data_IF_990236292617
#
_entry.id   IF_990236292617
#
_cell.length_a   1.000
_cell.length_b   1.000
_cell.length_c   1.000
_cell.angle_alpha   90.00
_cell.angle_beta   90.00
_cell.angle_gamma   90.00
#
_symmetry.space_group_name_H-M   'P 1'
#
loop_
_entity.id
_entity.type
_entity.pdbx_description
1 polymer ?
#
# COMPACT_ATOMS: atom_id res chain seq x y z
N UNK A 1 -28.67 -0.01 -3.28
CA UNK A 1 -28.65 -0.32 -4.76
C UNK A 1 -27.57 -0.93 -4.93
N UNK A 2 -27.14 -2.16 -5.51
CA UNK A 2 -26.18 -2.95 -5.96
C UNK A 2 -25.61 -2.38 -7.34
N UNK A 3 -25.03 -1.66 -8.42
CA UNK A 3 -24.40 -1.16 -9.27
C UNK A 3 -23.79 -2.03 -10.13
N UNK A 4 -24.29 -2.38 -11.17
CA UNK A 4 -23.87 -3.76 -11.59
C UNK A 4 -22.58 -3.10 -12.66
N UNK A 5 -21.50 -4.01 -12.93
CA UNK A 5 -19.86 -3.82 -13.32
C UNK A 5 -20.19 -5.09 -14.44
N UNK A 6 -19.45 -4.79 -15.66
CA UNK A 6 -19.02 -5.07 -16.42
C UNK A 6 -17.76 -6.26 -16.09
N UNK A 7 -17.02 -5.73 -15.43
CA UNK A 7 -15.75 -6.73 -15.07
C UNK A 7 -15.44 -6.58 -13.83
N UNK A 8 -14.60 -7.17 -13.02
CA UNK A 8 -13.78 -6.80 -11.92
C UNK A 8 -12.87 -5.47 -11.81
N UNK A 9 -12.09 -5.60 -12.92
CA UNK A 9 -11.73 -4.11 -13.11
C UNK A 9 -12.19 -2.89 -12.75
N UNK A 10 -13.63 -2.76 -13.60
CA UNK A 10 -14.55 -1.41 -13.50
C UNK A 10 -14.76 -1.59 -11.88
N UNK A 11 -15.31 -2.96 -11.19
CA UNK A 11 -15.64 -2.06 -10.17
C UNK A 11 -14.23 -2.02 -8.89
N UNK A 12 -13.04 -1.95 -9.29
CA UNK A 12 -11.65 -1.50 -8.30
C UNK A 12 -11.73 -0.35 -8.84
N UNK A 13 -11.90 0.07 -10.11
CA UNK A 13 -11.57 1.36 -10.39
C UNK A 13 -12.89 2.05 -9.61
N UNK A 14 -13.89 1.65 -9.54
CA UNK A 14 -14.99 2.60 -8.86
C UNK A 14 -14.26 2.84 -7.61
N UNK A 15 -14.27 1.45 -6.81
CA UNK A 15 -13.80 1.80 -5.32
C UNK A 15 -12.22 2.72 -5.24
N UNK A 16 -11.54 2.74 -6.67
CA UNK A 16 -10.41 3.61 -6.31
C UNK A 16 -10.95 5.29 -6.41
N UNK A 17 -11.71 5.45 -7.26
CA UNK A 17 -12.27 6.69 -7.37
C UNK A 17 -13.12 7.22 -6.46
N UNK A 18 -13.78 6.47 -5.68
CA UNK A 18 -14.54 6.47 -4.04
C UNK A 18 -13.58 6.62 -3.21
N UNK A 19 -12.50 5.74 -2.90
CA UNK A 19 -11.08 6.14 -2.28
C UNK A 19 -10.83 7.20 -1.96
N UNK A 20 -10.08 7.67 -3.34
CA UNK A 20 -9.67 9.04 -3.68
C UNK A 20 -10.50 10.04 -3.59
N UNK A 21 -11.56 10.42 -3.50
CA UNK A 21 -12.92 11.10 -3.35
C UNK A 21 -12.70 11.49 -1.62
N UNK A 22 -12.93 10.43 -1.35
CA UNK A 22 -12.62 10.32 0.27
C UNK A 22 -12.04 10.82 0.92
N UNK A 23 -10.68 10.33 0.55
CA UNK A 23 -9.30 10.59 0.76
C UNK A 23 -8.95 12.56 0.63
N UNK A 24 -9.46 12.83 -0.50
CA UNK A 24 -9.78 14.24 -0.77
C UNK A 24 -10.12 15.22 -0.29
N UNK A 25 -11.47 14.66 0.01
CA UNK A 25 -12.32 15.52 0.87
C UNK A 25 -11.96 15.40 2.28
N UNK A 26 -11.48 14.35 2.98
CA UNK A 26 -11.24 14.87 4.56
C UNK A 26 -9.42 15.64 4.42
N UNK A 27 -8.34 15.56 3.36
CA UNK A 27 -7.48 16.64 3.12
C UNK A 27 -8.08 18.10 3.33
N UNK A 28 -9.25 17.81 3.02
CA UNK A 28 -9.48 20.00 2.80
C UNK A 28 -10.19 19.82 4.02
N UNK A 29 -10.38 19.10 4.83
CA UNK A 29 -10.83 19.51 6.64
C UNK A 29 -9.93 19.93 7.36
N UNK A 30 -9.88 21.28 8.74
CA UNK A 30 -8.78 21.34 9.66
C UNK A 30 -8.37 19.98 10.28
N UNK A 31 -9.75 18.99 10.42
CA UNK A 31 -9.08 17.71 11.00
C UNK A 31 -9.69 16.77 10.37
N UNK A 32 -8.18 16.23 10.00
CA UNK A 32 -8.56 14.51 8.99
C UNK A 32 -8.89 13.49 9.73
N UNK A 33 -10.06 12.88 9.70
CA UNK A 33 -10.30 11.51 10.24
C UNK A 33 -9.03 10.35 10.03
N UNK A 34 -9.11 9.68 11.39
CA UNK A 34 -8.21 8.96 12.21
C UNK A 34 -8.34 7.46 10.88
N UNK A 35 -9.77 7.55 10.27
CA UNK A 35 -10.40 6.31 9.46
C UNK A 35 -9.25 6.25 7.73
N UNK A 36 -8.14 7.27 7.72
CA UNK A 36 -7.55 7.57 6.86
C UNK A 36 -6.48 7.07 7.68
N UNK A 37 -5.67 6.64 8.25
CA UNK A 37 -4.99 5.93 8.88
C UNK A 37 -4.94 4.98 9.47
N UNK A 38 -5.78 4.04 9.94
CA UNK A 38 -6.41 2.73 10.16
C UNK A 38 -6.05 2.17 8.99
N UNK A 39 -7.02 2.56 7.88
CA UNK A 39 -7.24 2.04 6.48
C UNK A 39 -6.07 1.69 6.31
N UNK A 40 -4.81 2.59 6.33
CA UNK A 40 -3.04 2.29 5.52
C UNK A 40 -2.62 1.38 5.99
N UNK A 41 -2.74 1.44 7.67
CA UNK A 41 -2.08 0.95 8.74
C UNK A 41 -2.70 -0.66 9.16
N UNK A 42 -3.83 -1.45 8.50
CA UNK A 42 -4.02 -2.26 8.31
C UNK A 42 -4.03 -3.19 6.86
N UNK A 43 -2.51 -2.39 6.91
CA UNK A 43 -2.03 -3.26 5.46
C UNK A 43 -0.77 -3.93 6.33
N UNK A 44 -0.56 -5.07 6.20
CA UNK A 44 0.54 -5.74 6.83
C UNK A 44 2.36 -4.93 6.26
N UNK A 45 3.13 -4.90 7.50
CA UNK A 45 4.61 -4.51 6.26
C UNK A 45 5.03 -5.05 5.65
N UNK A 46 6.26 -4.17 4.53
CA UNK A 46 7.35 -5.16 4.17
C UNK A 46 8.37 -5.64 4.68
N UNK A 47 8.68 -6.98 4.28
CA UNK A 47 9.11 -8.08 4.74
C UNK A 47 9.13 -8.96 5.78
N UNK A 48 10.12 -9.15 6.60
CA UNK A 48 9.91 -10.34 7.52
C UNK A 48 9.18 -9.34 8.68
N UNK A 49 7.76 -9.77 9.17
CA UNK A 49 7.10 -8.82 9.96
C UNK A 49 6.27 -10.13 10.92
N UNK A 50 6.32 -9.55 12.39
CA UNK A 50 5.57 -10.44 13.28
C UNK A 50 4.11 -10.44 13.03
N UNK A 51 3.49 -9.95 12.43
CA UNK A 51 2.29 -10.23 11.68
C UNK A 51 1.75 -11.56 10.67
N UNK A 52 0.46 -12.02 11.44
CA UNK A 52 0.56 -13.46 10.31
C UNK A 52 0.40 -13.16 8.71
N UNK A 53 1.28 -13.18 8.13
CA UNK A 53 0.53 -12.54 6.61
C UNK A 53 -0.31 -13.71 5.86
N UNK A 54 -1.16 -12.93 5.10
CA UNK A 54 -2.30 -13.57 4.46
C UNK A 54 -1.60 -14.63 3.18
N UNK A 55 -1.86 -15.92 2.54
CA UNK A 55 -1.37 -16.19 1.51
C UNK A 55 -0.96 -14.86 0.49
N UNK A 56 -1.65 -14.83 -0.03
CA UNK A 56 -1.84 -13.36 -0.86
C UNK A 56 -0.66 -12.58 -0.48
N UNK A 57 -0.42 -11.93 0.28
CA UNK A 57 0.71 -10.75 1.18
C UNK A 57 1.98 -11.62 1.33
N UNK A 58 1.89 -13.04 0.97
CA UNK A 58 3.26 -13.81 1.13
C UNK A 58 3.85 -14.13 0.25
N UNK A 59 2.52 -14.12 -0.80
CA UNK A 59 3.00 -14.62 -2.03
C UNK A 59 3.28 -12.91 -2.99
N UNK A 60 2.82 -11.44 -2.71
CA UNK A 60 3.18 -10.65 -3.18
C UNK A 60 4.95 -9.70 -2.66
N UNK A 61 5.22 -10.63 -1.80
CA UNK A 61 6.37 -10.21 -0.88
C UNK A 61 7.58 -11.25 -1.19
N UNK A 62 7.03 -12.48 -2.47
CA UNK A 62 8.19 -13.16 -3.01
C UNK A 62 9.18 -12.51 -2.92
N UNK A 63 9.36 -11.83 -3.95
CA UNK A 63 10.52 -11.27 -4.87
C UNK A 63 11.33 -10.02 -3.50
N UNK A 64 10.44 -10.02 -2.15
CA UNK A 64 11.62 -9.34 -1.12
C UNK A 64 11.82 -9.98 -0.44
N UNK A 65 12.41 -11.28 -0.85
CA UNK A 65 13.23 -12.50 0.22
C UNK A 65 14.40 -11.63 -0.02
N UNK A 66 15.23 -12.14 0.86
CA UNK A 66 16.86 -11.66 0.46
C UNK A 66 17.79 -11.67 1.94
N UNK A 67 19.07 -11.28 2.20
CA UNK A 67 19.96 -11.50 2.68
C UNK A 67 19.64 -11.33 4.73
N UNK A 68 19.97 -11.49 5.41
CA UNK A 68 19.47 -11.13 6.96
C UNK A 68 19.89 -9.40 6.94
N UNK A 69 20.93 -8.99 6.38
CA UNK A 69 21.77 -7.72 6.37
C UNK A 69 20.65 -6.99 5.51
N UNK A 70 19.93 -7.38 4.65
CA UNK A 70 18.86 -6.49 3.87
C UNK A 70 17.40 -6.54 4.33
N UNK A 71 17.18 -8.06 5.09
CA UNK A 71 16.49 -7.30 5.77
C UNK A 71 16.16 -6.33 7.24
N UNK A 72 17.76 -6.71 7.88
CA UNK A 72 17.71 -5.56 8.89
C UNK A 72 17.60 -4.23 8.17
N UNK A 73 17.82 -3.84 6.81
CA UNK A 73 17.86 -2.64 6.31
C UNK A 73 16.62 -2.28 6.28
N UNK A 74 15.64 -3.10 5.89
CA UNK A 74 14.17 -3.15 5.29
C UNK A 74 13.37 -2.59 6.44
N UNK A 75 13.65 -3.34 7.66
CA UNK A 75 13.33 -3.17 9.06
C UNK A 75 13.43 -1.27 9.67
N UNK A 76 14.73 -0.97 9.53
CA UNK A 76 15.12 0.27 9.65
C UNK A 76 14.54 1.15 8.85
N UNK A 77 14.25 0.73 7.36
CA UNK A 77 13.81 1.91 6.62
C UNK A 77 11.73 2.04 6.49
N UNK A 78 11.43 0.88 7.11
CA UNK A 78 10.06 0.77 7.97
C UNK A 78 10.12 1.42 9.17
N UNK A 79 11.03 1.02 9.99
CA UNK A 79 11.38 2.07 11.34
C UNK A 79 11.09 3.93 10.54
N UNK A 80 12.07 3.80 10.23
CA UNK A 80 12.36 5.82 9.68
C UNK A 80 11.29 5.81 8.84
N UNK A 81 10.43 5.06 7.73
CA UNK A 81 9.13 5.37 7.35
C UNK A 81 8.03 6.05 8.01
N UNK A 82 7.74 5.48 9.59
CA UNK A 82 6.57 5.25 10.66
C UNK A 82 7.05 6.55 11.22
N UNK A 83 8.38 6.89 11.43
CA UNK A 83 8.61 8.11 12.15
C UNK A 83 8.75 9.50 11.37
N UNK A 84 9.13 9.37 10.19
CA UNK A 84 8.44 10.52 9.13
C UNK A 84 7.14 10.61 8.57
N UNK A 85 6.24 9.75 8.57
CA UNK A 85 4.98 10.00 8.32
C UNK A 85 4.27 8.82 9.71
N UNK A 86 3.78 9.38 11.21
CA UNK A 86 3.33 8.79 12.39
C UNK A 86 2.14 8.80 11.76
N UNK A 87 1.38 6.88 12.06
CA UNK A 87 0.28 6.40 11.69
C UNK A 87 -0.09 6.17 10.58
N UNK A 88 1.00 6.05 9.59
CA UNK A 88 0.86 5.29 8.12
C UNK A 88 2.38 3.89 8.13
N UNK A 89 1.65 3.43 7.22
CA UNK A 89 2.41 1.90 6.93
C UNK A 89 2.90 2.64 5.44
N UNK A 90 4.21 2.00 5.17
CA UNK A 90 4.74 2.20 3.60
C UNK A 90 3.96 0.91 2.74
N UNK A 91 3.25 1.40 2.36
CA UNK A 91 2.11 0.78 0.80
C UNK A 91 2.26 1.00 -0.14
N UNK A 92 3.14 -0.85 -1.07
CA UNK A 92 3.08 -0.01 -2.53
C UNK A 92 3.01 -1.44 -2.89
N UNK A 93 2.51 -1.35 -4.27
CA UNK A 93 2.26 -2.65 -5.35
C UNK A 93 3.86 -2.98 -5.62
N UNK A 94 4.24 -3.68 -5.00
CA UNK A 94 5.60 -4.71 -5.33
C UNK A 94 5.76 -4.87 -6.87
N UNK A 95 4.56 -5.52 -7.73
CA UNK A 95 4.38 -6.00 -8.79
C UNK A 95 5.94 -6.78 -9.60
N UNK A 96 6.53 -7.62 -8.55
CA UNK A 96 7.68 -8.24 -8.85
C UNK A 96 9.23 -7.44 -8.98
N UNK A 97 8.82 -6.70 -8.75
CA UNK A 97 10.38 -5.35 -8.28
C UNK A 97 10.86 -6.42 -7.12
N UNK A 98 12.24 -5.79 -7.33
CA UNK A 98 13.73 -6.22 -6.30
C UNK A 98 13.11 -5.51 -5.10
N UNK A 99 13.93 -6.27 -4.11
CA UNK A 99 13.80 -5.82 -3.04
C UNK A 99 14.52 -4.38 -2.62
N UNK A 100 15.62 -4.39 -3.44
CA UNK A 100 16.15 -2.41 -3.42
C UNK A 100 15.73 -1.94 -4.21
N UNK A 101 14.94 -2.08 -5.40
CA UNK A 101 14.07 -1.20 -5.76
C UNK A 101 13.17 -0.82 -5.25
N UNK A 102 12.57 -1.54 -4.15
CA UNK A 102 11.08 -0.83 -3.07
C UNK A 102 11.96 -0.64 -2.14
N UNK A 103 13.08 -0.77 -1.49
CA UNK A 103 13.71 0.35 -0.83
C UNK A 103 14.03 1.32 -1.37
N UNK A 104 15.03 1.44 -2.38
CA UNK A 104 15.16 3.04 -3.31
C UNK A 104 13.83 3.77 -2.81
N UNK A 105 13.21 3.09 -3.67
CA UNK A 105 11.43 3.68 -3.57
C UNK A 105 11.05 4.52 -2.49
N UNK A 106 11.43 3.47 -1.22
CA UNK A 106 10.73 3.78 0.55
C UNK A 106 11.83 5.61 0.61
N UNK A 107 13.10 5.31 0.33
CA UNK A 107 14.08 6.03 0.75
C UNK A 107 13.58 7.61 -0.13
N UNK A 108 13.31 7.21 -1.51
CA UNK A 108 13.22 8.44 -1.75
C UNK A 108 11.59 9.08 -1.50
N UNK A 109 10.87 8.31 -1.24
CA UNK A 109 9.42 9.00 -0.40
C UNK A 109 9.41 9.44 0.66
N UNK A 110 10.26 8.77 1.75
CA UNK A 110 10.73 9.74 3.00
C UNK A 110 11.30 10.80 2.31
N UNK A 111 12.37 10.94 1.91
CA UNK A 111 13.03 12.07 1.70
C UNK A 111 12.00 13.17 0.60
N UNK A 112 11.03 12.67 0.37
CA UNK A 112 10.26 13.94 -0.44
C UNK A 112 9.64 14.66 0.76
N UNK A 113 9.34 13.37 1.62
CA UNK A 113 8.51 14.33 2.86
C UNK A 113 7.48 15.16 2.38
N UNK A 114 6.18 14.04 1.72
CA UNK A 114 5.07 14.76 1.66
C UNK A 114 3.90 13.75 2.01
N UNK A 115 3.26 14.21 3.18
CA UNK A 115 2.18 13.01 3.82
C UNK A 115 0.97 13.21 3.40
N UNK A 116 0.41 14.13 2.60
CA UNK A 116 -0.49 14.22 1.16
C UNK A 116 -0.51 13.08 0.25
N UNK A 117 0.59 13.52 -0.46
CA UNK A 117 0.85 12.24 -1.65
C UNK A 117 1.24 10.81 -0.88
N UNK A 118 1.96 10.93 0.08
CA UNK A 118 2.06 9.27 0.57
C UNK A 118 1.00 8.73 0.79
N UNK A 119 -0.30 9.48 1.21
CA UNK A 119 -1.94 8.72 1.80
C UNK A 119 -2.40 8.03 -0.02
N UNK A 120 -2.08 9.35 -0.68
CA UNK A 120 -2.69 9.20 -2.20
C UNK A 120 -2.00 7.90 -2.77
N UNK A 121 -1.20 8.34 -2.95
CA UNK A 121 0.12 6.58 -3.20
C UNK A 121 -0.22 5.49 -2.49
N UNK A 122 -0.59 5.55 -1.16
CA UNK A 122 -1.02 4.49 -0.65
C UNK A 122 -2.25 3.63 -0.86
N UNK A 123 -3.27 4.89 -0.73
CA UNK A 123 -4.62 3.99 -1.65
C UNK A 123 -4.88 3.65 -2.89
N UNK A 124 -3.94 4.71 -3.67
CA UNK A 124 -3.64 4.04 -5.21
C UNK A 124 -3.02 2.52 -5.47
N UNK A 125 -1.93 2.12 -4.44
CA UNK A 125 -0.93 1.35 -4.65
C UNK A 125 -2.45 -0.27 -3.69
N UNK A 126 -3.39 -0.06 -2.63
CA UNK A 126 -4.10 -0.69 -2.17
C UNK A 126 -4.85 -1.61 -3.30
N UNK A 127 -5.56 -0.37 -4.65
CA UNK A 127 -6.36 -0.93 -5.63
C UNK A 127 -5.39 -1.45 -6.66
N UNK A 128 -3.84 -1.31 -7.10
CA UNK A 128 -3.59 -1.70 -7.89
C UNK A 128 -2.97 -3.38 -7.32
N UNK A 129 -3.03 -3.36 -6.08
CA UNK A 129 -2.47 -4.70 -5.32
C UNK A 129 -4.02 -5.63 -5.39
N UNK A 130 -5.57 -4.98 -5.35
CA UNK A 130 -6.58 -5.50 -5.30
C UNK A 130 -6.70 -5.96 -6.69
N UNK A 131 -6.46 -5.35 -7.79
CA UNK A 131 -6.47 -6.04 -9.26
C UNK A 131 -5.91 -6.65 -9.32
N UNK A 132 -4.44 -6.66 -9.55
CA UNK A 132 -3.61 -7.92 -9.31
C UNK A 132 -3.89 -9.33 -8.66
N UNK A 133 -4.61 -8.73 -7.45
CA UNK A 133 -5.13 -10.09 -6.97
C UNK A 133 -6.42 -10.63 -7.79
N UNK A 134 -7.30 -9.87 -8.29
CA UNK A 134 -8.57 -10.42 -8.85
C UNK A 134 -8.05 -11.15 -10.28
N UNK A 135 -6.83 -10.59 -10.90
CA UNK A 135 -6.36 -11.15 -12.37
C UNK A 135 -5.32 -12.69 -11.85
N UNK A 136 -5.13 -12.48 -10.84
CA UNK A 136 -4.62 -13.95 -9.77
C UNK A 136 -5.81 -14.82 -9.33
N UNK A 137 -6.89 -14.67 -9.56
CA UNK A 137 -7.82 -15.52 -8.92
C UNK A 137 -8.60 -15.77 -10.63
N UNK A 138 -8.47 -15.32 -11.65
CA UNK A 138 -9.06 -15.30 -12.67
C UNK A 138 -10.15 -14.74 -12.93
N UNK A 139 -10.63 -13.37 -12.38
CA UNK A 139 -11.44 -12.95 -12.37
C UNK A 139 -11.64 -12.16 -13.88
N UNK A 140 -12.38 -12.08 -14.50
CA UNK A 140 -12.68 -11.52 -15.53
C UNK A 140 -12.38 -9.61 -15.56
N UNK A 141 -11.17 -9.19 -15.96
CA UNK A 141 -10.95 -7.77 -16.10
C UNK A 141 -11.21 -7.28 -17.24
#
# INVERSE_FOLDING_TARGET
>A
MTRPHANYREFIELAREYMLGYLQEEEQKPKISPDISKIILAHPRLGPSKDSLSSHSASEQKSLAGSEEEAEKLRDLNQRYEETFPGLRYVVFVNGRSRNAVMENMQERIARNDILLERREAFGAMCDIACDRARKLGAKL
#
